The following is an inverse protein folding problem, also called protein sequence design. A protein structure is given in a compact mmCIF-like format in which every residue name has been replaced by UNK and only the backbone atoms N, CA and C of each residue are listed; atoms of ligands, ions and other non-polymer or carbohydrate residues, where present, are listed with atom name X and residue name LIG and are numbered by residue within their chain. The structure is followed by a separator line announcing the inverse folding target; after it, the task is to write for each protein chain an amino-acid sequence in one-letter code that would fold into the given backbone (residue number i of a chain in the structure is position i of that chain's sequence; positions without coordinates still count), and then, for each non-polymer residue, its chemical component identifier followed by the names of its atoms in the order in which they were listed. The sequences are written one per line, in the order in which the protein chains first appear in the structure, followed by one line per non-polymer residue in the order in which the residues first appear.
data_IF_965407263686
#
_entry.id   IF_965407263686
#
_cell.length_a   1.000
_cell.length_b   1.000
_cell.length_c   1.000
_cell.angle_alpha   90.00
_cell.angle_beta   90.00
_cell.angle_gamma   90.00
#
_symmetry.space_group_name_H-M   'P 1'
#
loop_
_entity.id
_entity.type
_entity.pdbx_description
1 polymer ?
#
# COMPACT_ATOMS: atom_id res chain seq x y z
N UNK A 1 17.04 15.74 -11.86
CA UNK A 1 17.80 14.58 -11.74
C UNK A 1 17.39 13.68 -10.41
N UNK A 2 17.13 15.00 -8.97
CA UNK A 2 16.31 14.40 -8.11
C UNK A 2 15.05 13.75 -7.90
N UNK A 3 14.34 14.48 -8.82
CA UNK A 3 12.99 14.54 -9.00
C UNK A 3 12.28 12.86 -9.05
N UNK A 4 12.79 12.72 -10.65
CA UNK A 4 12.59 11.21 -11.15
C UNK A 4 12.78 10.14 -9.71
N UNK A 5 14.25 10.32 -9.58
CA UNK A 5 14.66 9.27 -8.73
C UNK A 5 13.99 8.79 -7.44
N UNK A 6 13.15 10.42 -6.88
CA UNK A 6 12.57 10.27 -5.74
C UNK A 6 10.66 9.74 -6.05
N UNK A 7 10.68 10.15 -7.28
CA UNK A 7 9.40 9.76 -7.59
C UNK A 7 9.59 7.91 -7.99
N UNK A 8 10.08 7.44 -8.87
CA UNK A 8 10.55 5.56 -8.67
C UNK A 8 10.79 5.50 -7.55
N UNK A 9 11.59 5.72 -6.35
CA UNK A 9 11.36 5.38 -5.21
C UNK A 9 9.67 5.57 -4.20
N UNK A 10 9.44 6.63 -4.37
CA UNK A 10 8.27 6.86 -4.32
C UNK A 10 7.16 5.92 -4.68
N UNK A 11 6.93 5.27 -6.23
CA UNK A 11 6.40 4.27 -6.89
C UNK A 11 6.95 2.97 -6.08
N UNK A 12 7.47 2.18 -5.62
CA UNK A 12 8.18 1.27 -5.24
C UNK A 12 7.85 1.31 -3.43
N UNK A 13 8.01 2.41 -2.89
CA UNK A 13 7.22 2.77 -1.18
C UNK A 13 5.71 2.15 -1.48
N UNK A 14 4.96 3.11 -2.30
CA UNK A 14 3.32 2.67 -2.66
C UNK A 14 2.89 1.51 -3.19
N UNK A 15 4.00 0.67 -3.86
CA UNK A 15 3.61 -0.99 -3.68
C UNK A 15 3.39 -1.80 -2.91
N UNK A 16 4.95 -1.41 -1.87
CA UNK A 16 5.47 -2.48 -0.62
C UNK A 16 4.38 -1.92 0.24
N UNK A 17 3.69 -0.69 0.18
CA UNK A 17 2.54 -0.41 1.41
C UNK A 17 1.53 -1.06 0.93
N UNK A 18 1.12 -1.52 -0.28
CA UNK A 18 -0.45 -2.26 -0.19
C UNK A 18 0.00 -3.74 -0.03
N UNK A 19 1.31 -4.18 -0.37
CA UNK A 19 1.63 -5.76 -0.66
C UNK A 19 1.87 -5.66 0.64
N UNK A 20 1.96 -4.69 2.07
CA UNK A 20 2.06 -4.96 3.56
C UNK A 20 0.63 -4.83 4.09
N UNK A 21 0.08 -3.86 3.37
CA UNK A 21 -1.38 -3.79 3.63
C UNK A 21 -2.18 -5.05 3.47
N UNK A 22 -1.83 -5.90 2.72
CA UNK A 22 -3.05 -7.41 1.90
C UNK A 22 -2.32 -8.36 3.09
N UNK A 23 -1.32 -8.18 3.56
CA UNK A 23 -0.58 -9.07 3.92
C UNK A 23 -0.99 -9.06 5.76
N UNK A 24 -0.96 -8.02 5.91
CA UNK A 24 -1.38 -7.43 7.07
C UNK A 24 -3.24 -8.04 7.70
N UNK A 25 -3.79 -8.07 6.42
CA UNK A 25 -5.20 -8.35 6.45
C UNK A 25 -5.19 -9.98 6.30
N UNK A 26 -4.19 -10.16 5.95
CA UNK A 26 -4.06 -11.83 5.60
C UNK A 26 -3.59 -12.53 6.77
N UNK A 27 -2.79 -11.90 7.82
CA UNK A 27 -1.98 -12.48 9.10
C UNK A 27 -3.24 -12.66 10.27
N UNK A 28 -3.28 -14.00 10.79
CA UNK A 28 -4.28 -14.09 11.92
C UNK A 28 -3.60 -12.79 13.31
N UNK A 29 -3.74 -12.15 13.36
CA UNK A 29 -3.31 -11.50 14.69
C UNK A 29 -3.23 -9.92 14.44
N UNK A 30 -3.66 -8.86 15.76
CA UNK A 30 -3.09 -7.76 15.32
C UNK A 30 -1.94 -7.43 15.34
N UNK A 31 -1.03 -7.43 14.64
CA UNK A 31 0.23 -6.99 14.13
C UNK A 31 0.31 -4.76 14.63
N UNK A 32 0.10 -4.02 15.70
CA UNK A 32 0.32 -2.78 15.78
C UNK A 32 1.30 -2.19 14.83
N UNK A 33 2.35 -2.62 14.28
CA UNK A 33 3.83 -2.59 13.88
C UNK A 33 3.57 -2.30 12.21
N UNK A 34 2.75 -2.69 11.86
CA UNK A 34 2.32 -2.91 10.45
C UNK A 34 1.37 -1.75 9.96
N UNK A 35 0.28 -1.45 11.09
CA UNK A 35 -0.60 -0.36 10.17
C UNK A 35 0.25 1.14 10.28
N UNK A 36 1.76 1.27 12.02
CA UNK A 36 2.22 2.39 11.97
C UNK A 36 3.19 2.62 10.76
N UNK A 37 3.49 1.19 10.12
CA UNK A 37 4.24 1.86 8.95
C UNK A 37 3.54 1.92 7.69
N UNK A 38 2.28 1.54 7.68
CA UNK A 38 1.44 1.95 6.41
C UNK A 38 1.48 3.18 6.29
N UNK A 39 0.89 4.13 8.18
CA UNK A 39 0.78 5.17 7.92
C UNK A 39 2.05 5.81 7.41
N UNK A 40 3.25 5.67 8.09
CA UNK A 40 4.17 6.54 8.19
C UNK A 40 4.82 6.26 6.33
N UNK A 41 5.04 5.07 5.45
CA UNK A 41 4.99 5.27 4.30
C UNK A 41 3.95 5.83 3.08
N UNK A 42 2.66 6.36 3.43
CA UNK A 42 1.91 7.35 3.39
C UNK A 42 2.04 8.36 3.46
N UNK A 43 3.20 8.75 4.47
CA UNK A 43 3.27 10.19 4.90
C UNK A 43 4.57 10.64 4.17
N UNK A 44 5.68 9.74 3.86
CA UNK A 44 6.64 10.42 3.32
C UNK A 44 6.40 10.52 1.99
N UNK A 45 5.50 9.57 1.25
CA UNK A 45 5.05 9.85 -0.13
C UNK A 45 4.62 11.58 0.06
N UNK A 46 3.44 11.64 0.38
CA UNK A 46 2.93 13.12 0.73
C UNK A 46 4.03 14.22 0.77
N UNK A 47 4.70 13.47 1.56
CA UNK A 47 6.29 14.73 2.04
C UNK A 47 7.01 15.12 0.91
N UNK A 48 6.73 14.13 -0.01
CA UNK A 48 7.73 13.90 -1.15
C UNK A 48 7.06 15.03 -2.49
N UNK A 49 5.97 15.17 -1.89
CA UNK A 49 5.06 16.10 -2.87
C UNK A 49 3.90 15.26 -4.16
N UNK A 50 4.18 13.86 -3.84
CA UNK A 50 3.22 12.62 -4.68
C UNK A 50 1.99 12.46 -4.12
N UNK A 51 0.96 12.03 -4.73
CA UNK A 51 -0.04 11.10 -4.26
C UNK A 51 0.01 9.60 -4.55
N UNK A 52 -0.52 9.37 -3.30
CA UNK A 52 -0.19 7.67 -3.49
C UNK A 52 -1.28 6.93 -4.44
N UNK A 53 -2.37 7.28 -4.49
CA UNK A 53 -3.28 6.53 -5.44
C UNK A 53 -3.19 6.75 -7.12
N UNK A 54 -2.24 8.32 -7.38
CA UNK A 54 -1.74 8.31 -8.76
C UNK A 54 -0.53 7.43 -8.82
N UNK A 55 0.35 7.10 -7.63
CA UNK A 55 1.48 6.64 -8.04
C UNK A 55 1.10 4.88 -7.96
N UNK A 56 -0.07 4.43 -7.50
CA UNK A 56 -0.26 3.40 -7.57
C UNK A 56 -2.16 3.02 -7.32
N UNK A 57 -2.37 2.96 -9.05
CA UNK A 57 -3.63 3.19 -9.28
C UNK A 57 -4.55 2.26 -8.82
N UNK A 58 -5.93 2.61 -8.26
CA UNK A 58 -6.80 1.09 -7.94
C UNK A 58 -6.70 0.00 -8.87
N UNK A 59 -6.41 0.41 -9.80
CA UNK A 59 -6.74 -0.73 -11.00
C UNK A 59 -5.87 -2.41 -10.93
N UNK A 60 -4.87 -1.65 -10.28
CA UNK A 60 -3.92 -2.65 -10.03
C UNK A 60 -3.54 -3.10 -8.75
N UNK A 61 -4.58 -2.28 -7.65
CA UNK A 61 -4.87 -3.82 -5.79
C UNK A 61 -5.23 -4.54 -6.19
N UNK A 62 -4.58 -6.17 -6.01
CA UNK A 62 -5.02 -7.15 -5.81
C UNK A 62 -6.41 -7.00 -4.97
N UNK A 63 -7.51 -6.97 -6.12
CA UNK A 63 -9.03 -7.57 -5.36
C UNK A 63 -8.93 -8.92 -4.74
N UNK A 64 -8.95 -8.71 -3.15
CA UNK A 64 -9.28 -9.94 -2.77
C UNK A 64 -10.70 -10.51 -2.65
N UNK A 65 -11.18 -11.30 -4.13
CA UNK A 65 -12.34 -12.16 -3.70
C UNK A 65 -12.59 -12.48 -2.15
N UNK A 66 -13.10 -12.20 -1.49
CA UNK A 66 -13.01 -12.58 -0.15
C UNK A 66 -14.68 -14.07 -1.15
N UNK A 67 -13.50 -14.84 -0.82
CA UNK A 67 -13.95 -16.31 -0.81
C UNK A 67 -15.03 -17.40 0.18
N UNK A 68 -16.07 -16.51 0.33
CA UNK A 68 -17.36 -17.32 1.48
C UNK A 68 -18.29 -15.73 1.34
N UNK A 69 -19.28 -15.97 0.31
CA UNK A 69 -20.44 -16.33 0.51
C UNK A 69 -21.42 -17.51 -0.02
N UNK A 70 -21.94 -18.06 0.77
CA UNK A 70 -22.06 -19.73 -0.03
C UNK A 70 -23.85 -19.49 -0.22
N UNK A 71 -23.80 -18.98 -1.35
CA UNK A 71 -25.38 -18.61 -2.07
C UNK A 71 -25.63 -19.75 -2.45
N UNK A 72 -26.21 -20.88 -1.56
CA UNK A 72 -27.64 -21.99 -1.68
C UNK A 72 -27.95 -22.77 -0.55
#
# INVERSE_FOLDING_TARGET
MSDDLIERLCRCLAIHTIETENTAQMVVGDEPFMEDSIAEARQLIAEAGFDFDTLYPVADRPIIYSADTPTH
#
